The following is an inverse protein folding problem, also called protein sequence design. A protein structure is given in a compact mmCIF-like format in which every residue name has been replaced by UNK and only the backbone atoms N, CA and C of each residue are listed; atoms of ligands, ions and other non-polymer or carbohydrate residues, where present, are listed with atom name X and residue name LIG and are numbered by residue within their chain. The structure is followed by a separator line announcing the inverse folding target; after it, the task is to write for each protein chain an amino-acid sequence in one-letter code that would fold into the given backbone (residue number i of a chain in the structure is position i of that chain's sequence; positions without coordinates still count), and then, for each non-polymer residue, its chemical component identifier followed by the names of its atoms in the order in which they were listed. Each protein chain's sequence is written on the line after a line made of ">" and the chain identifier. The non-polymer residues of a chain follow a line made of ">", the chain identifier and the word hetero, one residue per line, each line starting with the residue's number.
data_IF_591123980709
#
_entry.id   IF_591123980709
#
_cell.length_a   1.000
_cell.length_b   1.000
_cell.length_c   1.000
_cell.angle_alpha   90.00
_cell.angle_beta   90.00
_cell.angle_gamma   90.00
#
_symmetry.space_group_name_H-M   'P 1'
#
loop_
_entity.id
_entity.type
_entity.pdbx_description
1 polymer ?
#
# COMPACT_ATOMS: atom_id res chain seq x y z
N UNK A 1 6.31 0.14 25.40
CA UNK A 1 7.75 0.13 24.84
C UNK A 1 7.87 0.62 23.74
N UNK A 2 7.17 1.85 23.03
CA UNK A 2 7.40 2.25 22.42
C UNK A 2 7.40 3.63 21.75
N UNK A 3 8.38 4.44 22.49
CA UNK A 3 8.93 5.89 23.04
C UNK A 3 9.34 6.59 21.93
N UNK A 4 8.44 6.55 20.77
CA UNK A 4 9.04 6.77 19.88
C UNK A 4 9.88 5.82 19.03
N UNK A 5 10.50 5.04 19.45
CA UNK A 5 11.52 3.96 18.66
C UNK A 5 11.54 3.71 16.96
N UNK A 6 9.98 4.12 16.56
CA UNK A 6 9.56 3.74 15.39
C UNK A 6 9.83 5.24 14.20
N UNK A 7 9.97 6.30 14.89
CA UNK A 7 10.13 7.35 14.64
C UNK A 7 11.91 7.07 13.85
N UNK A 8 12.07 6.74 14.67
CA UNK A 8 13.70 6.88 14.80
C UNK A 8 14.22 5.27 13.75
N UNK A 9 14.10 4.42 13.53
CA UNK A 9 14.15 3.50 12.92
C UNK A 9 13.57 3.76 11.66
N UNK A 10 12.41 4.53 11.38
CA UNK A 10 12.30 5.04 10.01
C UNK A 10 12.61 5.70 9.60
N UNK A 11 13.28 6.90 9.76
CA UNK A 11 14.84 7.48 9.80
C UNK A 11 15.89 6.96 9.57
N UNK A 12 16.35 5.81 10.23
CA UNK A 12 17.43 5.07 9.71
C UNK A 12 17.20 4.39 8.46
N UNK A 13 15.91 3.50 8.21
CA UNK A 13 15.63 2.37 6.70
C UNK A 13 15.54 4.02 5.66
N UNK A 14 15.00 5.01 5.93
CA UNK A 14 14.79 5.98 4.93
C UNK A 14 15.86 6.94 4.76
N UNK A 15 16.34 7.52 4.96
CA UNK A 15 17.89 8.66 5.21
C UNK A 15 18.97 8.32 5.65
N UNK A 16 19.54 6.46 6.22
CA UNK A 16 21.33 6.04 6.13
C UNK A 16 21.56 6.03 5.05
N UNK A 17 22.67 6.58 5.06
CA UNK A 17 23.79 6.58 3.99
C UNK A 17 24.41 5.46 3.85
N UNK A 18 24.54 4.29 4.86
CA UNK A 18 24.83 2.99 4.94
C UNK A 18 23.71 2.07 4.41
N UNK A 19 23.92 1.39 3.54
CA UNK A 19 23.18 0.32 3.18
C UNK A 19 22.72 -0.67 4.23
N UNK A 20 23.87 -1.19 4.97
CA UNK A 20 23.78 -1.97 5.89
C UNK A 20 23.07 -1.75 7.09
N UNK A 21 22.43 -0.50 7.43
CA UNK A 21 21.86 0.12 8.42
C UNK A 21 20.43 0.04 8.58
N UNK A 22 20.17 0.34 6.90
CA UNK A 22 18.96 0.04 6.32
C UNK A 22 18.77 -1.63 6.26
N UNK A 23 18.80 -1.96 5.63
CA UNK A 23 18.70 -3.53 6.23
C UNK A 23 18.54 -4.57 6.94
N UNK A 24 19.31 -3.93 8.19
CA UNK A 24 19.04 -4.11 9.71
C UNK A 24 17.74 -3.65 10.16
N UNK A 25 17.79 -2.66 9.67
CA UNK A 25 16.09 -1.65 10.05
C UNK A 25 15.27 -1.97 9.57
N UNK A 26 15.59 -2.39 8.34
CA UNK A 26 14.03 -3.64 7.46
C UNK A 26 13.85 -5.07 8.12
N UNK A 27 15.18 -5.38 8.66
CA UNK A 27 14.60 -7.08 9.08
C UNK A 27 13.91 -6.31 11.14
N UNK A 28 14.67 -6.02 11.76
CA UNK A 28 13.62 -5.35 12.89
C UNK A 28 12.27 -4.88 12.22
N UNK A 29 12.19 -3.92 11.17
CA UNK A 29 10.32 -4.03 11.49
C UNK A 29 9.76 -5.09 10.96
N UNK A 30 10.56 -6.05 10.15
CA UNK A 30 10.06 -7.86 9.69
C UNK A 30 9.90 -8.66 11.30
N UNK A 31 10.46 -8.71 12.24
CA UNK A 31 10.41 -9.21 13.18
C UNK A 31 9.49 -8.19 13.93
N UNK A 32 9.45 -6.62 14.26
CA UNK A 32 7.86 -5.86 15.16
C UNK A 32 6.98 -6.30 14.34
N UNK A 33 6.81 -6.44 13.44
CA UNK A 33 5.35 -6.26 13.00
C UNK A 33 5.04 -8.20 12.78
N UNK A 34 5.59 -8.85 12.99
CA UNK A 34 5.42 -10.32 13.44
C UNK A 34 4.72 -10.42 14.99
N UNK A 35 5.56 -9.32 15.94
CA UNK A 35 5.23 -9.93 17.43
C UNK A 35 3.32 -9.82 17.23
N UNK A 36 2.72 -10.75 18.22
CA UNK A 36 1.37 -10.73 18.49
C UNK A 36 0.61 -9.99 19.22
N UNK A 37 1.68 -9.08 20.04
CA UNK A 37 1.08 -7.73 21.03
C UNK A 37 0.95 -6.68 20.27
N UNK A 38 2.31 -6.19 19.90
CA UNK A 38 2.53 -4.61 19.31
C UNK A 38 2.57 -4.53 17.50
N UNK A 39 2.64 -5.74 17.21
CA UNK A 39 3.22 -6.18 15.84
C UNK A 39 1.41 -6.01 14.43
N UNK A 40 0.47 -5.73 14.83
CA UNK A 40 -0.81 -5.20 14.07
C UNK A 40 -0.34 -3.55 14.00
N UNK A 41 -0.08 -3.02 15.39
CA UNK A 41 -0.47 -1.58 15.63
C UNK A 41 0.77 -1.25 14.71
N UNK A 42 2.32 -1.59 14.79
CA UNK A 42 3.32 -1.16 13.99
C UNK A 42 3.58 -1.21 12.65
N UNK A 43 2.73 -2.49 12.33
CA UNK A 43 2.21 -2.40 10.64
C UNK A 43 1.51 -1.34 10.22
N UNK A 44 0.59 -1.01 11.00
CA UNK A 44 -0.65 0.22 10.63
C UNK A 44 0.55 1.20 10.69
N UNK A 45 1.38 1.58 11.37
CA UNK A 45 2.10 3.14 11.73
C UNK A 45 2.75 2.99 10.46
N UNK A 46 3.62 1.92 9.97
CA UNK A 46 4.72 1.95 8.92
C UNK A 46 3.49 1.85 7.66
N UNK A 47 2.40 1.52 7.09
CA UNK A 47 2.01 1.97 6.27
C UNK A 47 1.24 3.50 6.15
N UNK A 48 1.43 4.23 7.34
CA UNK A 48 1.13 5.72 7.16
C UNK A 48 2.50 6.02 6.15
N UNK A 49 3.81 5.81 6.48
CA UNK A 49 4.95 6.10 5.41
C UNK A 49 5.60 5.61 3.93
N UNK A 50 5.15 4.34 4.37
CA UNK A 50 5.26 3.09 3.03
C UNK A 50 4.36 2.53 2.54
N UNK A 51 4.26 2.19 1.41
CA UNK A 51 3.06 1.18 0.44
C UNK A 51 3.49 -0.07 1.09
N UNK A 52 2.38 -0.49 1.34
CA UNK A 52 2.40 -1.91 1.89
C UNK A 52 3.37 -2.95 1.24
N UNK A 53 3.64 -2.96 0.32
CA UNK A 53 4.95 -3.99 -0.67
C UNK A 53 6.12 -3.94 0.38
N UNK A 54 6.11 -2.74 0.89
CA UNK A 54 7.58 -2.73 1.79
C UNK A 54 7.27 -3.70 2.82
N UNK A 55 5.89 -3.68 3.42
CA UNK A 55 5.88 -4.45 4.60
C UNK A 55 6.30 -6.28 4.14
N UNK A 56 6.02 -6.45 3.32
CA UNK A 56 5.62 -7.77 2.27
C UNK A 56 7.09 -8.24 2.16
N UNK A 57 8.03 -7.24 1.37
CA UNK A 57 9.25 -7.16 0.97
C UNK A 57 10.08 -7.35 2.19
N UNK A 58 9.91 -6.63 3.36
CA UNK A 58 11.13 -6.68 4.57
C UNK A 58 10.64 -7.43 5.31
N UNK A 59 9.32 -8.75 5.38
CA UNK A 59 8.84 -9.65 6.43
C UNK A 59 9.63 -10.79 5.09
N UNK A 60 9.80 -10.83 3.92
CA UNK A 60 10.20 -11.70 3.21
C UNK A 60 11.91 -11.63 2.83
N UNK A 61 12.09 -10.76 2.19
CA UNK A 61 13.82 -10.45 2.34
C UNK A 61 13.80 -9.12 2.67
N UNK A 62 15.18 -8.62 3.59
CA UNK A 62 15.03 -7.42 3.96
C UNK A 62 16.04 -6.49 2.79
N UNK A 63 16.88 -7.43 1.84
CA UNK A 63 17.66 -6.80 1.22
C UNK A 63 16.59 -6.14 -0.30
N UNK A 64 16.26 -7.48 -0.22
CA UNK A 64 14.92 -6.96 -1.51
C UNK A 64 14.25 -5.08 -1.19
N UNK A 65 13.90 -5.49 -0.17
CA UNK A 65 12.81 -4.13 0.56
C UNK A 65 14.11 -2.85 0.48
N UNK A 66 15.47 -2.57 0.46
CA UNK A 66 16.27 -1.92 0.52
C UNK A 66 16.38 -1.45 -1.32
N UNK A 67 16.56 -2.92 -1.54
CA UNK A 67 16.64 -2.47 -3.24
C UNK A 67 14.88 -1.74 -3.91
N UNK A 68 13.92 -1.85 -3.25
CA UNK A 68 12.93 -1.56 -3.76
C UNK A 68 12.89 -0.37 -3.22
N UNK A 69 13.10 0.04 -2.60
CA UNK A 69 13.44 1.25 -1.55
C UNK A 69 14.16 2.53 -2.50
N UNK A 70 15.08 1.84 -2.69
CA UNK A 70 16.27 2.91 -3.73
C UNK A 70 16.07 2.89 -5.20
N UNK A 71 15.47 1.89 -6.02
CA UNK A 71 14.66 1.92 -7.02
C UNK A 71 13.61 2.69 -7.40
N UNK A 72 13.22 2.81 -8.51
CA UNK A 72 12.11 3.63 -9.21
C UNK A 72 11.27 2.53 -9.84
N UNK A 73 9.74 2.28 -10.04
CA UNK A 73 9.27 0.83 -10.03
C UNK A 73 7.96 1.87 -10.39
N UNK A 74 7.41 1.65 -11.35
CA UNK A 74 5.93 1.69 -11.95
C UNK A 74 5.53 0.37 -12.49
N UNK A 75 4.55 -0.08 -11.56
CA UNK A 75 3.89 -1.51 -11.73
C UNK A 75 2.29 -1.97 -10.82
N UNK A 76 1.82 -2.15 -11.27
CA UNK A 76 0.25 -2.16 -10.95
C UNK A 76 -0.17 -2.12 -9.03
N UNK A 77 1.05 -3.00 -8.93
CA UNK A 77 1.21 -2.43 -7.31
C UNK A 77 1.97 -1.74 -6.35
N UNK A 78 2.79 -1.12 -7.24
CA UNK A 78 3.98 0.28 -6.59
C UNK A 78 3.60 1.00 -7.47
N UNK A 79 4.03 2.67 -7.14
CA UNK A 79 4.26 3.50 -7.88
C UNK A 79 5.20 4.38 -7.12
N UNK A 80 6.46 4.22 -7.12
CA UNK A 80 7.36 4.69 -6.46
C UNK A 80 8.61 5.31 -7.30
N UNK A 81 9.12 6.20 -6.97
CA UNK A 81 10.06 7.10 -7.59
C UNK A 81 11.03 7.98 -6.60
N UNK A 82 12.04 8.73 -7.49
CA UNK A 82 12.41 9.95 -6.58
C UNK A 82 11.70 11.04 -5.66
N UNK A 83 10.94 11.08 -6.38
CA UNK A 83 10.13 12.27 -5.78
C UNK A 83 9.34 11.85 -4.65
N UNK A 84 8.59 10.16 -4.73
CA UNK A 84 8.13 9.77 -3.65
C UNK A 84 9.05 9.18 -2.10
N UNK A 85 10.40 9.03 -2.90
CA UNK A 85 11.38 9.02 -1.80
C UNK A 85 11.77 9.89 -1.30
N UNK A 86 12.17 11.03 -1.86
CA UNK A 86 12.34 12.39 -1.05
C UNK A 86 11.28 12.67 -0.04
N UNK A 87 9.71 12.50 -0.80
CA UNK A 87 8.64 13.49 0.24
C UNK A 87 9.02 12.31 1.10
N UNK A 88 9.04 10.92 1.18
CA UNK A 88 8.37 10.14 2.51
C UNK A 88 9.98 10.55 3.44
N UNK A 89 11.06 10.41 2.89
CA UNK A 89 12.75 10.27 3.65
C UNK A 89 12.29 11.81 4.11
N UNK A 90 12.11 12.81 3.72
CA UNK A 90 12.20 14.66 4.59
C UNK A 90 11.05 14.38 5.40
N UNK A 91 9.68 14.45 4.94
CA UNK A 91 8.90 14.11 6.01
C UNK A 91 9.18 13.61 7.31
N UNK A 92 9.56 11.77 7.15
CA UNK A 92 10.19 11.42 8.12
C UNK A 92 11.54 11.95 8.84
N UNK A 93 12.65 12.65 8.74
CA UNK A 93 13.29 13.16 8.99
C UNK A 93 13.07 14.52 9.71
N UNK A 94 12.28 15.42 9.45
CA UNK A 94 11.73 16.14 10.13
C UNK A 94 10.60 16.11 11.33
N UNK A 95 9.49 15.01 11.35
CA UNK A 95 9.03 14.41 12.54
C UNK A 95 10.23 13.71 13.17
N UNK A 96 11.09 12.86 12.99
CA UNK A 96 12.41 12.68 13.99
C UNK A 96 12.40 13.67 14.39
N UNK A 97 12.71 14.73 13.96
CA UNK A 97 14.05 15.92 14.23
C UNK A 97 12.98 16.88 15.53
N UNK A 98 11.87 16.99 15.32
CA UNK A 98 10.65 17.53 16.17
C UNK A 98 10.84 16.76 17.17
N UNK A 99 10.34 15.25 16.88
CA UNK A 99 9.92 14.57 18.33
C UNK A 99 11.61 14.42 19.53
N UNK A 100 12.41 14.64 18.57
CA UNK A 100 13.96 14.66 19.28
C UNK A 100 13.76 15.58 20.37
N UNK A 101 13.94 16.64 19.59
CA UNK A 101 13.92 18.55 20.44
C UNK A 101 12.75 18.38 21.73
N UNK A 102 11.81 17.16 21.34
CA UNK A 102 10.71 17.34 22.77
C UNK A 102 11.38 16.66 23.74
N UNK A 103 11.96 15.37 23.31
CA UNK A 103 12.28 13.89 24.11
C UNK A 103 13.05 15.08 24.71
N UNK A 104 14.12 15.32 24.25
CA UNK A 104 15.10 15.89 25.01
C UNK A 104 14.72 16.89 26.04
N UNK A 105 13.77 17.37 25.88
CA UNK A 105 13.07 18.26 27.22
C UNK A 105 12.01 17.44 28.40
N UNK A 106 11.90 16.47 27.80
CA UNK A 106 11.04 15.53 28.79
C UNK A 106 11.31 13.85 27.83
N UNK A 107 11.80 13.43 28.91
CA UNK A 107 12.41 11.64 28.67
C UNK A 107 11.56 11.00 28.63
N UNK A 108 10.04 11.32 28.85
CA UNK A 108 9.30 10.29 29.34
C UNK A 108 7.70 11.09 28.07
N UNK A 109 7.97 11.44 27.28
CA UNK A 109 6.86 12.11 25.92
C UNK A 109 6.81 11.11 25.44
N UNK A 110 5.36 11.10 24.92
CA UNK A 110 5.47 9.56 24.19
C UNK A 110 5.07 10.37 22.78
N UNK A 111 5.58 9.61 21.69
CA UNK A 111 5.26 9.64 20.15
C UNK A 111 3.91 9.40 19.92
N UNK A 112 3.59 10.75 19.11
CA UNK A 112 2.03 9.89 18.57
C UNK A 112 1.62 10.87 17.12
N UNK A 113 1.30 9.69 16.47
CA UNK A 113 0.89 10.13 15.01
C UNK A 113 -1.01 10.79 15.48
N UNK A 114 -1.07 11.67 14.57
CA UNK A 114 -2.55 11.95 14.07
C UNK A 114 -3.48 10.74 13.09
N UNK A 115 -4.46 10.89 13.91
CA UNK A 115 -5.22 9.79 13.08
C UNK A 115 -5.23 9.44 11.97
N UNK A 116 -5.40 10.56 10.85
CA UNK A 116 -5.77 10.97 9.76
C UNK A 116 -4.38 11.02 9.06
N UNK A 117 -3.21 11.01 10.08
CA UNK A 117 -2.29 11.12 9.05
C UNK A 117 -1.40 10.01 8.32
N UNK A 118 -1.04 10.60 6.93
CA UNK A 118 -0.44 9.37 6.02
C UNK A 118 0.21 9.99 5.27
N UNK A 119 1.40 10.04 5.18
CA UNK A 119 2.24 10.43 4.07
C UNK A 119 1.46 9.88 2.22
N UNK A 120 1.64 11.00 1.87
CA UNK A 120 0.77 11.49 0.37
C UNK A 120 1.95 11.10 -0.43
N UNK A 121 2.24 10.32 -1.54
CA UNK A 121 3.19 10.59 -2.34
C UNK A 121 2.62 10.56 -3.74
N UNK A 122 3.23 11.85 -3.88
CA UNK A 122 3.20 12.07 -5.50
C UNK A 122 1.72 11.47 -6.58
N UNK A 123 2.47 11.29 -7.37
CA UNK A 123 1.81 10.45 -8.86
C UNK A 123 0.39 9.02 -8.65
N UNK A 124 0.83 8.44 -7.08
CA UNK A 124 -0.46 7.70 -6.55
C UNK A 124 -1.38 8.46 -6.21
N UNK A 125 -1.89 9.41 -5.61
CA UNK A 125 -2.52 10.42 -5.11
C UNK A 125 -3.78 10.16 -6.44
N UNK A 126 -3.80 10.78 -7.37
CA UNK A 126 -4.81 10.81 -8.51
C UNK A 126 -4.89 9.24 -9.16
N UNK A 127 -4.48 8.45 -8.61
CA UNK A 127 -4.57 7.14 -9.54
C UNK A 127 -5.63 6.43 -9.03
N UNK A 128 -6.73 5.85 -9.71
CA UNK A 128 -7.79 5.02 -9.32
C UNK A 128 -7.08 3.48 -8.91
N UNK A 129 -7.14 2.89 -7.93
CA UNK A 129 -6.95 1.92 -6.94
C UNK A 129 -7.72 0.84 -6.00
N UNK A 130 -8.14 0.10 -6.38
CA UNK A 130 -8.91 -1.24 -5.89
C UNK A 130 -7.73 -2.09 -5.25
N UNK A 131 -8.23 -2.60 -4.21
CA UNK A 131 -7.94 -3.56 -3.62
C UNK A 131 -6.01 -3.09 -3.30
N UNK A 132 -5.24 -2.07 -3.45
CA UNK A 132 -3.85 -2.06 -3.54
C UNK A 132 -3.59 -2.10 -4.64
N UNK A 133 -4.26 -1.82 -6.24
CA UNK A 133 -3.76 -2.22 -7.08
C UNK A 133 -4.10 -0.81 -8.22
N UNK A 134 -3.11 -0.44 -8.75
CA UNK A 134 -3.40 0.98 -9.87
C UNK A 134 -3.93 0.23 -11.16
N UNK A 135 -5.46 0.94 -11.31
CA UNK A 135 -6.26 0.42 -12.59
C UNK A 135 -5.64 0.55 -13.96
N UNK A 136 -5.36 1.52 -13.79
CA UNK A 136 -4.71 2.32 -15.04
C UNK A 136 -3.54 1.56 -15.58
N UNK A 137 -2.64 1.33 -14.65
CA UNK A 137 -1.55 0.53 -15.07
C UNK A 137 -1.99 -0.91 -15.07
N UNK A 138 -3.10 -1.51 -14.09
CA UNK A 138 -3.22 -2.69 -14.21
C UNK A 138 -3.72 -3.07 -16.20
N UNK A 139 -4.45 -2.25 -16.38
CA UNK A 139 -5.11 -2.26 -17.50
C UNK A 139 -3.84 -2.16 -18.93
N UNK A 140 -2.67 -1.81 -18.52
CA UNK A 140 -1.76 -1.46 -19.55
C UNK A 140 -0.72 -2.64 -19.23
N UNK A 141 -0.77 -3.12 -18.17
CA UNK A 141 0.50 -4.40 -18.15
C UNK A 141 -0.69 -5.66 -17.25
N UNK A 142 -2.11 -6.09 -18.34
CA UNK A 142 -2.82 -7.39 -18.10
C UNK A 142 -1.74 -8.22 -17.13
N UNK A 143 -0.67 -8.83 -18.05
CA UNK A 143 -0.10 -10.31 -17.63
C UNK A 143 1.08 -9.68 -16.53
N UNK A 144 0.50 -8.89 -15.76
CA UNK A 144 1.04 -8.35 -14.31
C UNK A 144 0.98 -9.87 -13.36
N UNK A 145 2.07 -10.58 -12.78
CA UNK A 145 1.63 -11.70 -11.78
C UNK A 145 1.07 -10.75 -10.56
N UNK A 146 -0.06 -10.66 -10.32
CA UNK A 146 -0.45 -9.86 -8.69
C UNK A 146 0.17 -11.08 -7.61
N UNK A 147 0.32 -10.40 -6.88
CA UNK A 147 0.41 -11.15 -5.19
C UNK A 147 -0.29 -11.84 -4.40
N UNK A 148 -1.46 -10.86 -4.70
CA UNK A 148 -3.06 -11.12 -3.83
C UNK A 148 -4.21 -11.19 -4.61
N UNK A 149 -4.23 -11.89 -6.01
CA UNK A 149 -5.17 -11.89 -7.37
C UNK A 149 -6.55 -12.33 -6.68
N UNK A 150 -6.53 -12.72 -5.68
CA UNK A 150 -8.38 -13.50 -4.92
C UNK A 150 -8.34 -12.01 -4.14
N UNK A 151 -7.84 -11.56 -3.93
CA UNK A 151 -8.03 -10.43 -2.27
C UNK A 151 -7.97 -9.13 -4.08
N UNK A 152 -7.51 -8.73 -4.87
CA UNK A 152 -8.06 -7.75 -5.75
C UNK A 152 -9.35 -8.01 -6.87
N UNK A 153 -9.95 -9.81 -6.66
CA UNK A 153 -10.72 -9.83 -7.35
C UNK A 153 -12.12 -9.36 -6.71
N UNK A 154 -11.93 -9.83 -5.70
CA UNK A 154 -13.19 -9.60 -4.31
C UNK A 154 -13.56 -8.22 -4.48
N UNK A 155 -12.44 -7.22 -4.42
CA UNK A 155 -12.22 -5.47 -4.10
C UNK A 155 -12.86 -5.15 -5.54
N UNK A 156 -12.28 -5.72 -6.68
CA UNK A 156 -12.61 -5.11 -7.53
C UNK A 156 -14.28 -5.14 -7.87
N UNK A 157 -14.84 -6.59 -7.55
CA UNK A 157 -16.24 -7.00 -7.74
C UNK A 157 -17.25 -6.33 -7.16
N UNK A 158 -16.91 -5.62 -5.72
CA UNK A 158 -17.66 -4.72 -4.21
C UNK A 158 -17.59 -3.58 -5.34
N UNK A 159 -16.14 -3.62 -5.83
CA UNK A 159 -16.30 -2.07 -5.98
C UNK A 159 -17.23 -1.67 -7.40
N UNK A 160 -17.41 -2.37 -8.24
CA UNK A 160 -17.72 -2.81 -9.69
C UNK A 160 -19.37 -2.77 -9.23
N UNK A 161 -20.01 -3.59 -8.36
CA UNK A 161 -21.19 -3.58 -8.25
C UNK A 161 -21.71 -2.47 -6.98
N UNK A 162 -20.67 -1.87 -6.05
CA UNK A 162 -21.27 -0.25 -5.17
C UNK A 162 -21.31 0.54 -6.73
N UNK A 163 -20.40 0.39 -7.81
CA UNK A 163 -20.89 1.94 -8.77
C UNK A 163 -22.39 1.67 -9.52
N UNK A 164 -22.77 0.16 -9.76
CA UNK A 164 -23.77 -0.13 -10.38
C UNK A 164 -24.96 0.22 -9.48
N UNK A 165 -24.87 0.01 -8.13
CA UNK A 165 -26.03 0.39 -7.60
C UNK A 165 -26.86 2.01 -7.40
N UNK A 166 -25.47 2.92 -7.22
CA UNK A 166 -25.12 3.53 -6.82
C UNK A 166 -25.98 4.82 -8.44
N UNK A 167 -26.05 3.92 -9.35
CA UNK A 167 -26.61 4.67 -10.98
C UNK A 167 -26.02 5.97 -11.22
N UNK A 168 -24.32 5.46 -10.91
CA UNK A 168 -23.49 6.74 -10.96
C UNK A 168 -22.48 7.13 -11.96
N UNK A 169 -22.91 8.42 -12.58
CA UNK A 169 -22.76 8.73 -13.99
C UNK A 169 -21.15 9.06 -14.27
N UNK A 170 -19.96 8.64 -13.37
CA UNK A 170 -18.44 8.58 -13.73
C UNK A 170 -18.54 6.93 -14.56
N UNK A 171 -19.00 7.56 -15.79
CA UNK A 171 -18.55 6.91 -16.69
C UNK A 171 -17.17 6.20 -16.94
N UNK A 172 -16.40 6.82 -16.66
CA UNK A 172 -15.00 6.95 -17.01
C UNK A 172 -14.30 5.75 -15.81
N UNK A 173 -15.02 6.18 -14.44
CA UNK A 173 -14.23 5.01 -13.59
C UNK A 173 -14.86 3.71 -13.22
N UNK A 174 -16.12 3.62 -14.08
CA UNK A 174 -16.98 2.58 -14.49
C UNK A 174 -16.36 1.76 -15.71
N UNK A 175 -16.36 2.22 -16.22
CA UNK A 175 -15.56 1.69 -17.68
C UNK A 175 -14.40 1.38 -17.63
N UNK A 176 -13.36 1.81 -16.43
CA UNK A 176 -11.87 1.64 -15.95
C UNK A 176 -12.32 0.29 -15.14
N UNK A 177 -12.84 0.18 -14.58
CA UNK A 177 -13.32 -0.91 -13.39
C UNK A 177 -13.80 -1.81 -14.38
N UNK A 178 -14.71 -1.83 -15.20
CA UNK A 178 -14.70 -2.80 -16.07
C UNK A 178 -14.34 -3.41 -16.77
N UNK A 179 -13.12 -2.45 -17.51
CA UNK A 179 -12.06 -2.61 -18.35
C UNK A 179 -10.94 -3.75 -17.47
N UNK A 180 -10.50 -2.98 -16.65
CA UNK A 180 -9.87 -4.47 -15.52
C UNK A 180 -9.85 -5.55 -14.87
N UNK A 181 -11.73 -5.48 -15.21
CA UNK A 181 -12.37 -6.97 -14.70
C UNK A 181 -12.27 -7.93 -15.67
N UNK A 182 -12.23 -7.13 -17.45
CA UNK A 182 -12.22 -7.76 -18.73
C UNK A 182 -10.28 -8.41 -18.79
N UNK A 183 -9.72 -7.52 -17.84
CA UNK A 183 -8.72 -7.75 -18.12
C UNK A 183 -7.94 -8.86 -16.97
N UNK A 184 -8.29 -8.92 -16.04
CA UNK A 184 -7.89 -9.60 -14.95
C UNK A 184 -8.95 -11.40 -15.66
N UNK A 185 -9.48 -11.43 -15.57
CA UNK A 185 -10.59 -12.54 -16.60
C UNK A 185 -10.08 -13.42 -17.53
N UNK A 186 -9.12 -12.43 -18.75
CA UNK A 186 -8.70 -12.48 -19.99
C UNK A 186 -7.09 -13.36 -19.03
N UNK A 187 -6.72 -12.36 -18.44
CA UNK A 187 -5.07 -12.69 -18.37
C UNK A 187 -5.46 -14.10 -17.42
N UNK A 188 -6.35 -14.13 -16.19
CA UNK A 188 -6.44 -15.33 -15.28
C UNK A 188 -7.64 -16.08 -15.05
N UNK A 189 -8.10 -16.63 -16.27
CA UNK A 189 -9.11 -17.22 -16.74
C UNK A 189 -9.97 -18.05 -15.28
N UNK A 190 -8.83 -18.73 -14.51
CA UNK A 190 -8.88 -19.83 -13.50
C UNK A 190 -9.65 -18.67 -12.12
N UNK A 191 -9.71 -17.61 -11.82
CA UNK A 191 -10.29 -16.77 -11.37
C UNK A 191 -12.03 -16.68 -11.40
N UNK A 192 -12.41 -16.62 -12.64
CA UNK A 192 -13.54 -16.91 -12.88
C UNK A 192 -14.62 -17.81 -11.73
N UNK A 193 -13.99 -19.15 -11.23
CA UNK A 193 -14.56 -20.20 -11.17
C UNK A 193 -14.53 -19.47 -9.58
N UNK A 194 -13.94 -18.20 -9.06
CA UNK A 194 -14.16 -17.86 -7.47
C UNK A 194 -15.60 -17.17 -7.34
N UNK A 195 -15.89 -16.62 -8.54
CA UNK A 195 -16.67 -15.42 -8.70
C UNK A 195 -18.50 -16.01 -8.07
N UNK A 196 -18.57 -17.01 -8.57
CA UNK A 196 -19.99 -17.73 -8.25
C UNK A 196 -20.21 -17.72 -6.54
N UNK A 197 -19.11 -17.76 -5.79
CA UNK A 197 -20.10 -17.89 -4.30
C UNK A 197 -19.31 -16.39 -3.86
N UNK A 198 -18.99 -15.57 -4.41
CA UNK A 198 -19.06 -14.29 -3.44
C UNK A 198 -20.70 -13.36 -3.90
N UNK A 199 -21.13 -14.06 -4.77
CA UNK A 199 -22.76 -13.36 -4.73
C UNK A 199 -23.57 -12.12 -5.72
N UNK A 200 -21.77 -11.87 -6.44
CA UNK A 200 -22.25 -10.24 -7.09
C UNK A 200 -22.65 -10.27 -8.44
N UNK A 201 -22.87 -11.77 -8.77
CA UNK A 201 -23.83 -12.13 -9.95
C UNK A 201 -24.87 -11.29 -10.34
N UNK A 202 -25.94 -12.04 -9.28
CA UNK A 202 -27.25 -11.18 -9.23
C UNK A 202 -27.52 -9.71 -9.58
N UNK A 203 -26.50 -9.17 -8.44
CA UNK A 203 -26.66 -7.88 -8.73
C UNK A 203 -26.06 -7.05 -10.37
N UNK A 204 -25.14 -7.60 -10.90
CA UNK A 204 -24.33 -7.45 -11.83
C UNK A 204 -25.61 -7.56 -13.34
N UNK A 205 -26.40 -8.84 -13.28
CA UNK A 205 -26.98 -9.15 -14.14
C UNK A 205 -28.60 -8.38 -14.02
N UNK A 206 -28.49 -8.21 -12.63
CA UNK A 206 -29.90 -7.08 -12.73
C UNK A 206 -30.05 -5.60 -13.07
N UNK A 207 -28.20 -4.84 -12.90
CA UNK A 207 -27.72 -3.52 -13.55
C UNK A 207 -27.86 -3.53 -15.24
N UNK A 208 -28.07 -4.98 -15.65
CA UNK A 208 -27.47 -5.23 -17.68
C UNK A 208 -29.01 -5.26 -17.74
N UNK A 209 -30.39 -5.15 -17.38
CA UNK A 209 -31.39 -5.57 -17.80
C UNK A 209 -32.38 -4.22 -17.88
N UNK A 210 -31.61 -3.22 -17.36
CA UNK A 210 -32.49 -1.83 -17.55
C UNK A 210 -31.30 -1.23 -18.19
#
# INVERSE_FOLDING_TARGET
>A
MLKGALIYLLDMFCNSTHPQVRSQTAELFAKMTTDKLVGPKVRIILMKFLPSVFMDAMRDNPEAAVHIFEGTHENPELIWNDNSREKVSTTIREMMLEYFKLQRDNPDINWKLPEDFAVVYGEAEGELSVGGVFLRIFIAQPAWVLRKPREFLIALLEKFTELLEKNNPHGETLETITTATVCLFSAQPQLADQVPPLGHLPKILQAMNH
#
